data_IF_249273326167
#
_entry.id   IF_249273326167
#
_cell.length_a   1.000
_cell.length_b   1.000
_cell.length_c   1.000
_cell.angle_alpha   90.00
_cell.angle_beta   90.00
_cell.angle_gamma   90.00
#
_symmetry.space_group_name_H-M   'P 1'
#
loop_
_entity.id
_entity.type
_entity.pdbx_description
1 polymer ?
#
# COMPACT_ATOMS: atom_id res chain seq x y z
N UNK A 1 -27.25 -3.99 1.89
CA UNK A 1 -27.12 -3.87 0.30
C UNK A 1 -27.35 -2.34 -0.25
N UNK A 2 -26.51 -1.56 -0.55
CA UNK A 2 -26.93 -0.44 -1.19
C UNK A 2 -24.66 0.70 -1.01
N UNK A 3 -23.91 -0.24 -1.60
CA UNK A 3 -22.67 0.17 -1.84
C UNK A 3 -21.95 -0.71 -3.36
N UNK A 4 -22.31 0.56 -4.14
CA UNK A 4 -21.37 0.42 -5.33
C UNK A 4 -20.76 1.25 -6.55
N UNK A 5 -21.66 2.38 -6.35
CA UNK A 5 -21.24 4.11 -7.06
C UNK A 5 -20.31 4.94 -6.58
N UNK A 6 -19.93 5.17 -5.66
CA UNK A 6 -19.61 6.07 -4.85
C UNK A 6 -17.94 5.33 -4.11
N UNK A 7 -17.61 4.47 -4.08
CA UNK A 7 -16.18 3.82 -4.03
C UNK A 7 -15.39 3.92 -5.47
N UNK A 8 -15.90 3.70 -6.45
CA UNK A 8 -15.12 4.18 -8.12
C UNK A 8 -14.48 5.06 -7.58
N UNK A 9 -15.18 6.07 -7.42
CA UNK A 9 -14.33 7.66 -7.49
C UNK A 9 -13.78 8.11 -6.73
N UNK A 10 -14.07 7.44 -5.18
CA UNK A 10 -13.02 7.47 -4.09
C UNK A 10 -11.63 7.05 -3.90
N UNK A 11 -11.48 5.65 -4.98
CA UNK A 11 -10.14 5.03 -5.00
C UNK A 11 -9.14 5.84 -6.06
N UNK A 12 -9.83 6.62 -7.08
CA UNK A 12 -9.32 7.15 -8.51
C UNK A 12 -9.03 9.17 -7.50
N UNK A 13 -9.60 9.32 -6.55
CA UNK A 13 -9.43 10.74 -6.34
C UNK A 13 -8.34 10.37 -5.58
N UNK A 14 -8.22 9.29 -4.75
CA UNK A 14 -7.26 9.33 -3.32
C UNK A 14 -6.13 9.40 -4.35
N UNK A 15 -6.10 8.47 -5.52
CA UNK A 15 -4.70 8.74 -6.18
C UNK A 15 -4.49 10.12 -6.72
N UNK A 16 -5.30 10.61 -7.67
CA UNK A 16 -5.16 11.84 -7.85
C UNK A 16 -5.19 12.80 -6.74
N UNK A 17 -5.16 13.12 -5.54
CA UNK A 17 -4.89 14.02 -4.79
C UNK A 17 -3.00 13.48 -4.56
N UNK A 18 -2.81 12.19 -4.64
CA UNK A 18 -1.55 11.87 -4.03
C UNK A 18 -0.58 12.54 -5.29
N UNK A 19 -0.97 12.68 -6.22
CA UNK A 19 -0.73 12.75 -7.77
C UNK A 19 -0.36 14.57 -7.82
N UNK A 20 -1.38 15.17 -6.94
CA UNK A 20 -1.89 16.38 -6.86
C UNK A 20 -0.36 17.18 -5.45
N UNK A 21 -0.05 16.36 -4.52
CA UNK A 21 0.54 16.66 -3.41
C UNK A 21 1.74 15.89 -2.85
N UNK A 22 2.23 15.42 -2.00
CA UNK A 22 3.23 14.61 -1.73
C UNK A 22 3.99 13.26 -2.73
N UNK A 23 2.55 12.88 -3.58
CA UNK A 23 3.43 11.96 -4.23
C UNK A 23 4.05 12.24 -5.65
N UNK A 24 3.94 13.49 -5.79
CA UNK A 24 4.90 14.31 -7.17
C UNK A 24 5.98 15.08 -6.60
N UNK A 25 6.75 14.88 -5.69
CA UNK A 25 7.97 15.08 -5.34
C UNK A 25 9.14 14.17 -5.90
N UNK A 26 9.44 14.25 -6.98
CA UNK A 26 10.29 12.99 -7.56
C UNK A 26 11.48 13.60 -6.98
N UNK A 27 12.27 14.24 -6.67
CA UNK A 27 13.79 15.04 -6.37
C UNK A 27 13.74 15.61 -5.22
N UNK A 28 13.91 15.13 -3.86
CA UNK A 28 14.36 15.58 -2.23
C UNK A 28 15.28 15.75 -1.55
N UNK A 29 15.91 16.72 -1.50
CA UNK A 29 17.23 16.81 -0.78
C UNK A 29 18.56 16.20 -2.12
N UNK A 30 18.22 16.01 -3.01
CA UNK A 30 19.03 15.00 -4.39
C UNK A 30 19.39 13.46 -4.04
N UNK A 31 17.86 13.49 -3.32
CA UNK A 31 17.28 11.70 -3.56
C UNK A 31 16.13 11.93 -5.02
N UNK A 32 16.10 10.75 -5.59
CA UNK A 32 15.77 10.07 -6.39
C UNK A 32 13.80 9.17 -5.69
N UNK A 33 12.78 10.13 -6.11
CA UNK A 33 11.40 9.76 -5.22
C UNK A 33 10.64 9.30 -6.52
N UNK A 34 10.40 7.71 -6.46
CA UNK A 34 9.08 7.25 -7.16
C UNK A 34 7.98 6.72 -6.99
N UNK A 35 6.81 6.89 -7.02
CA UNK A 35 5.46 6.87 -6.70
C UNK A 35 4.65 5.98 -7.28
N UNK A 36 4.36 4.97 -7.03
CA UNK A 36 3.58 4.08 -7.84
C UNK A 36 2.63 3.27 -6.94
N UNK A 37 1.08 2.71 -8.11
CA UNK A 37 -0.05 2.76 -7.49
C UNK A 37 -0.14 1.14 -7.48
N UNK A 38 -0.32 0.50 -6.46
CA UNK A 38 -1.05 -0.82 -6.62
C UNK A 38 -2.15 -1.56 -6.44
N UNK A 39 -2.66 -2.33 -7.83
CA UNK A 39 -4.17 -2.12 -7.78
C UNK A 39 -4.29 -3.79 -8.13
N UNK A 40 -5.29 -4.23 -7.42
CA UNK A 40 -5.67 -5.53 -8.03
C UNK A 40 -7.23 -5.67 -9.05
N UNK A 41 -7.83 -6.50 -9.07
CA UNK A 41 -9.28 -6.78 -9.82
C UNK A 41 -10.19 -6.02 -8.84
N UNK A 42 -11.17 -5.75 -9.13
CA UNK A 42 -12.50 -5.51 -8.41
C UNK A 42 -13.26 -6.61 -8.37
N UNK A 43 -13.67 -6.74 -6.86
CA UNK A 43 -14.63 -7.68 -6.38
C UNK A 43 -15.98 -7.60 -6.70
N UNK A 44 -16.84 -6.60 -7.07
CA UNK A 44 -17.99 -6.01 -6.98
C UNK A 44 -18.08 -5.00 -8.44
N UNK A 45 -19.28 -4.34 -8.15
CA UNK A 45 -19.70 -3.67 -9.43
C UNK A 45 -19.63 -4.24 -11.07
N UNK A 46 -19.55 -2.92 -11.62
CA UNK A 46 -19.47 -3.26 -13.01
C UNK A 46 -18.08 -3.32 -13.27
N UNK A 47 -17.98 -4.30 -13.82
CA UNK A 47 -16.41 -4.50 -13.59
C UNK A 47 -15.49 -4.35 -15.17
N UNK A 48 -16.20 -4.18 -15.75
CA UNK A 48 -15.61 -3.82 -17.60
C UNK A 48 -15.56 -2.48 -17.45
N UNK A 49 -16.68 -1.50 -16.69
CA UNK A 49 -16.31 -0.09 -16.87
C UNK A 49 -15.49 0.23 -15.64
N UNK A 50 -14.89 -0.40 -14.74
CA UNK A 50 -13.80 -0.16 -13.64
C UNK A 50 -12.48 -0.39 -14.81
N UNK A 51 -12.31 -1.63 -15.44
CA UNK A 51 -10.87 -1.82 -16.05
C UNK A 51 -11.17 -0.96 -17.23
N UNK A 52 -11.71 -0.64 -18.06
CA UNK A 52 -11.56 0.46 -18.88
C UNK A 52 -10.75 1.80 -18.15
N UNK A 53 -11.47 2.39 -16.57
CA UNK A 53 -11.73 3.23 -16.29
C UNK A 53 -9.92 3.17 -15.70
N UNK A 54 -9.25 2.21 -15.14
CA UNK A 54 -7.72 1.96 -14.35
C UNK A 54 -7.10 2.09 -16.05
N UNK A 55 -7.32 1.01 -17.10
CA UNK A 55 -7.08 1.25 -18.29
C UNK A 55 -6.45 2.65 -18.60
N UNK A 56 -7.56 3.63 -18.65
CA UNK A 56 -7.68 5.14 -18.99
C UNK A 56 -6.75 5.93 -18.29
N UNK A 57 -6.78 5.60 -17.28
CA UNK A 57 -5.97 5.95 -15.97
C UNK A 57 -4.43 5.78 -16.15
N UNK A 58 -3.93 4.34 -16.34
CA UNK A 58 -2.61 4.06 -16.79
C UNK A 58 -2.07 4.38 -18.10
N UNK A 59 -2.88 4.81 -19.35
CA UNK A 59 -2.54 5.38 -20.67
C UNK A 59 -2.25 6.85 -19.88
N UNK A 60 -2.81 7.50 -19.23
CA UNK A 60 -2.38 8.78 -18.77
C UNK A 60 -1.13 9.32 -17.85
N UNK A 61 -1.30 8.33 -17.00
CA UNK A 61 -0.30 8.12 -15.90
C UNK A 61 0.77 7.39 -15.85
N UNK A 62 0.91 6.55 -16.23
CA UNK A 62 1.93 4.97 -16.31
C UNK A 62 2.60 4.97 -15.26
N UNK A 63 1.76 4.97 -14.10
CA UNK A 63 2.04 4.66 -12.64
C UNK A 63 1.52 4.12 -11.94
N UNK A 64 0.36 3.13 -12.77
CA UNK A 64 -0.18 1.86 -11.90
C UNK A 64 0.19 0.80 -12.45
N UNK A 65 0.93 -0.13 -10.93
CA UNK A 65 0.84 -1.31 -11.57
C UNK A 65 -0.42 -2.69 -10.80
N UNK A 66 -0.99 -3.22 -11.96
CA UNK A 66 -1.76 -4.08 -11.93
C UNK A 66 -2.02 -5.29 -11.98
N UNK A 67 -2.18 -6.17 -10.95
CA UNK A 67 -1.98 -7.46 -10.97
C UNK A 67 -3.08 -8.77 -10.72
N UNK A 68 -3.16 -9.65 -10.96
CA UNK A 68 -4.66 -10.88 -10.97
C UNK A 68 -4.82 -11.34 -9.59
N UNK A 69 -5.07 -10.42 -8.44
CA UNK A 69 -6.09 -11.02 -7.82
C UNK A 69 -7.06 -9.92 -7.08
N UNK A 70 -8.24 -10.46 -6.53
CA UNK A 70 -8.90 -9.88 -6.13
C UNK A 70 -8.80 -8.71 -4.72
N UNK A 71 -8.63 -7.26 -5.07
CA UNK A 71 -8.62 -6.54 -4.53
C UNK A 71 -9.66 -6.42 -3.40
N UNK A 72 -9.31 -6.71 -2.27
CA UNK A 72 -10.26 -6.45 -0.67
C UNK A 72 -9.35 -6.83 0.42
N UNK A 73 -10.01 -6.23 1.22
CA UNK A 73 -9.16 -6.25 2.34
C UNK A 73 -8.72 -7.67 2.95
N UNK A 74 -9.29 -8.81 2.94
CA UNK A 74 -8.43 -10.45 3.50
C UNK A 74 -7.43 -10.75 2.41
N UNK A 75 -7.41 -10.24 1.17
CA UNK A 75 -6.28 -10.15 -0.11
C UNK A 75 -4.97 -9.21 -0.12
N UNK A 76 -5.26 -8.26 1.21
CA UNK A 76 -4.24 -7.44 1.29
C UNK A 76 -2.43 -7.93 1.81
N UNK A 77 -2.49 -9.48 2.07
CA UNK A 77 -1.50 -10.29 2.37
C UNK A 77 -0.68 -10.51 0.46
N UNK A 78 -1.65 -10.71 0.09
CA UNK A 78 -1.39 -11.23 -1.56
C UNK A 78 -1.07 -9.54 -2.02
N UNK A 79 -1.79 -8.76 -1.76
CA UNK A 79 -0.99 -7.53 -2.42
C UNK A 79 0.34 -7.36 -2.08
N UNK A 80 0.08 -6.81 -1.24
CA UNK A 80 1.97 -6.94 -0.36
C UNK A 80 3.04 -7.92 -0.31
N UNK A 81 2.34 -9.07 -1.39
CA UNK A 81 3.87 -9.89 -1.80
C UNK A 81 4.05 -9.46 -2.98
N UNK A 82 2.98 -9.21 -4.65
CA UNK A 82 3.10 -8.56 -5.39
C UNK A 82 3.95 -7.35 -5.39
N UNK A 83 3.89 -6.24 -4.06
CA UNK A 83 4.51 -5.05 -3.88
C UNK A 83 5.59 -5.53 -3.79
N UNK A 84 6.19 -6.73 -2.74
CA UNK A 84 7.68 -7.01 -2.58
C UNK A 84 8.33 -7.73 -4.03
N UNK A 85 7.67 -8.53 -4.69
CA UNK A 85 8.22 -8.96 -5.90
C UNK A 85 8.40 -7.48 -6.87
N UNK A 86 7.35 -6.54 -6.93
CA UNK A 86 7.58 -5.93 -8.09
C UNK A 86 9.07 -5.39 -7.47
N UNK A 87 8.95 -4.54 -6.39
CA UNK A 87 10.18 -3.86 -5.91
C UNK A 87 11.20 -4.62 -5.77
N UNK A 88 11.44 -6.15 -5.66
CA UNK A 88 12.61 -7.58 -6.04
C UNK A 88 13.30 -7.17 -7.71
N UNK A 89 12.40 -7.08 -8.60
CA UNK A 89 12.58 -7.49 -9.78
C UNK A 89 12.70 -5.86 -10.68
N UNK A 90 11.88 -5.02 -10.90
CA UNK A 90 12.36 -3.76 -11.19
C UNK A 90 12.71 -2.74 -10.48
N UNK A 91 12.98 -2.34 -8.98
CA UNK A 91 13.52 -1.48 -8.46
C UNK A 91 15.08 -2.36 -7.69
N UNK A 92 16.14 -2.67 -8.23
CA UNK A 92 16.92 -3.53 -7.78
C UNK A 92 18.04 -2.81 -7.10
N UNK A 93 17.83 -1.34 -7.64
CA UNK A 93 18.79 -0.18 -7.08
C UNK A 93 18.36 0.61 -6.34
N UNK A 94 17.12 0.60 -5.50
CA UNK A 94 16.48 1.33 -4.54
C UNK A 94 16.70 1.15 -3.57
N UNK A 95 17.49 2.19 -2.61
CA UNK A 95 17.94 2.20 -1.28
C UNK A 95 16.93 1.72 -0.43
N UNK A 96 15.86 2.24 -0.48
CA UNK A 96 14.82 2.66 0.11
C UNK A 96 13.51 2.05 -0.19
N UNK A 97 12.36 1.50 0.50
CA UNK A 97 11.03 1.23 -0.20
C UNK A 97 9.84 1.33 0.81
N UNK A 98 8.85 2.04 0.43
CA UNK A 98 7.81 1.71 1.55
C UNK A 98 5.87 1.80 0.96
N UNK A 99 5.60 1.28 1.72
CA UNK A 99 4.29 0.76 1.47
C UNK A 99 3.27 1.91 2.74
N UNK A 100 2.32 2.47 1.61
CA UNK A 100 1.54 3.45 2.56
C UNK A 100 -0.17 3.23 1.88
N UNK A 101 -0.84 3.29 2.43
CA UNK A 101 -2.33 3.48 1.91
C UNK A 101 -2.58 4.77 1.50
N UNK A 102 -3.71 4.78 0.18
CA UNK A 102 -3.75 5.87 -0.42
C UNK A 102 -4.68 6.99 0.94
N UNK A 103 -5.09 6.80 1.64
CA UNK A 103 -5.76 7.39 2.48
C UNK A 103 -5.05 7.83 3.85
N UNK A 104 -3.73 8.03 3.60
CA UNK A 104 -2.34 9.12 4.33
C UNK A 104 -2.03 9.95 3.93
N UNK A 105 -1.12 11.18 4.77
CA UNK A 105 -0.34 12.21 4.04
C UNK A 105 1.07 11.55 4.77
N UNK A 106 2.12 11.88 3.22
CA UNK A 106 3.68 11.66 3.32
C UNK A 106 4.13 12.92 3.77
N UNK A 107 4.45 13.01 5.19
CA UNK A 107 5.71 14.19 4.83
C UNK A 107 7.42 13.89 3.67
N UNK A 108 7.33 14.02 2.64
CA UNK A 108 8.82 13.40 2.01
C UNK A 108 9.98 13.76 2.13
N UNK A 109 10.19 15.50 2.66
CA UNK A 109 10.99 16.06 3.07
C UNK A 109 11.54 15.20 4.43
N UNK A 110 10.98 15.53 5.31
CA UNK A 110 11.02 14.37 6.53
C UNK A 110 11.58 13.06 6.57
N UNK A 111 10.69 12.38 5.80
CA UNK A 111 11.32 10.81 5.54
C UNK A 111 12.76 10.99 5.09
N UNK A 112 13.24 11.82 3.47
CA UNK A 112 14.64 11.75 3.61
C UNK A 112 15.48 12.33 4.59
N UNK A 113 15.00 13.37 4.97
CA UNK A 113 15.99 13.44 5.94
C UNK A 113 16.69 12.41 7.43
N UNK A 114 15.13 11.90 7.74
CA UNK A 114 15.17 10.58 9.14
C UNK A 114 16.05 9.53 8.08
N UNK A 115 15.72 9.04 6.41
CA UNK A 115 16.55 7.75 5.70
C UNK A 115 18.10 8.33 6.08
N UNK A 116 18.64 9.31 5.30
CA UNK A 116 19.93 10.16 5.44
C UNK A 116 20.45 9.70 6.98
N UNK A 117 19.68 10.68 7.65
CA UNK A 117 20.75 10.62 9.12
C UNK A 117 21.90 9.22 9.50
N UNK A 118 22.83 9.77 9.65
CA UNK A 118 23.73 9.23 10.23
C UNK A 118 23.59 7.87 11.27
N UNK A 119 23.99 6.36 10.68
CA UNK A 119 23.73 5.83 11.42
C UNK A 119 22.20 4.68 10.86
N UNK A 120 21.45 5.18 10.41
CA UNK A 120 20.28 4.46 9.53
C UNK A 120 20.79 3.29 8.55
N UNK A 121 20.80 1.65 9.16
CA UNK A 121 21.19 0.73 7.98
C UNK A 121 20.33 1.13 6.79
N UNK A 122 21.08 0.85 5.45
CA UNK A 122 20.36 0.23 4.18
C UNK A 122 19.96 -1.21 3.65
N UNK A 123 20.59 -2.04 4.64
CA UNK A 123 20.37 -3.15 4.63
C UNK A 123 19.41 -4.32 5.94
N UNK A 124 18.70 -4.27 5.81
CA UNK A 124 18.03 -5.19 7.13
C UNK A 124 17.35 -4.13 8.09
N UNK A 125 16.64 -3.46 7.02
CA UNK A 125 15.97 -2.25 7.92
C UNK A 125 14.94 -2.29 8.08
N UNK A 126 13.81 -1.92 9.15
CA UNK A 126 12.51 -1.89 8.95
C UNK A 126 11.95 -0.85 9.82
N UNK A 127 11.34 0.39 9.40
CA UNK A 127 11.00 1.20 10.33
C UNK A 127 9.64 1.47 10.31
N UNK A 128 8.77 2.11 11.70
CA UNK A 128 7.40 2.43 11.29
C UNK A 128 6.82 2.33 12.50
N UNK A 129 5.40 2.34 12.93
CA UNK A 129 4.97 2.29 14.50
C UNK A 129 4.81 0.83 14.80
N UNK A 130 5.61 0.66 15.32
CA UNK A 130 5.72 -0.88 15.75
C UNK A 130 4.43 -0.99 16.89
N UNK A 131 4.15 -2.66 16.21
CA UNK A 131 3.10 -3.12 17.56
C UNK A 131 3.76 -4.56 18.26
N UNK A 132 3.54 -4.39 19.64
CA UNK A 132 4.59 -5.38 20.33
C UNK A 132 2.99 -5.99 21.34
N UNK A 133 3.43 -7.22 21.68
CA UNK A 133 2.51 -7.81 22.25
C UNK A 133 1.05 -7.93 21.96
N UNK A 134 0.68 -8.03 20.77
CA UNK A 134 -1.30 -7.19 20.58
C UNK A 134 -2.10 -8.63 20.75
N UNK A 135 -2.76 -8.50 21.42
CA UNK A 135 -3.69 -9.98 21.29
C UNK A 135 -4.16 -10.51 19.60
N UNK A 136 -4.43 -10.91 19.05
CA UNK A 136 -5.06 -11.47 18.25
C UNK A 136 -6.48 -11.44 18.94
N UNK A 137 -7.71 -10.77 17.59
CA UNK A 137 -8.83 -10.43 17.95
C UNK A 137 -10.10 -11.76 17.79
N UNK A 138 -10.45 -11.80 18.80
CA UNK A 138 -11.05 -13.26 18.51
C UNK A 138 -12.85 -13.00 18.43
N UNK A 139 -12.94 -11.49 18.83
CA UNK A 139 -14.79 -11.16 18.78
C UNK A 139 -14.98 -11.50 17.31
N UNK A 140 -15.93 -11.89 17.19
CA UNK A 140 -16.93 -12.16 15.93
C UNK A 140 -17.31 -10.92 15.08
N UNK A 141 -18.06 -9.84 16.01
CA UNK A 141 -18.04 -8.66 15.51
C UNK A 141 -17.12 -7.67 14.91
N UNK A 142 -15.52 -8.08 15.28
CA UNK A 142 -15.00 -6.53 15.01
C UNK A 142 -14.36 -7.16 13.71
N UNK A 143 -14.21 -5.76 12.78
CA UNK A 143 -13.96 -5.78 11.18
C UNK A 143 -12.21 -6.54 11.32
N UNK A 144 -11.54 -6.44 13.02
CA UNK A 144 -10.32 -7.27 13.05
C UNK A 144 -10.31 -8.80 13.39
N UNK A 145 -11.35 -9.80 13.37
CA UNK A 145 -11.85 -11.08 13.70
C UNK A 145 -10.73 -11.95 12.92
N UNK A 146 -10.21 -12.52 13.57
CA UNK A 146 -9.04 -13.87 13.21
C UNK A 146 -9.55 -14.87 13.68
N UNK A 147 -10.30 -15.98 13.27
CA UNK A 147 -10.21 -17.16 13.68
C UNK A 147 -8.97 -18.52 14.09
N UNK A 148 -9.40 -19.09 15.39
CA UNK A 148 -8.41 -19.97 16.37
C UNK A 148 -7.70 -20.50 14.47
N UNK A 149 -8.37 -21.45 13.80
CA UNK A 149 -8.29 -22.33 13.14
C UNK A 149 -7.07 -21.60 11.78
N UNK A 150 -7.31 -20.12 11.67
CA UNK A 150 -6.09 -19.10 10.57
C UNK A 150 -5.16 -19.06 11.09
N UNK A 151 -5.08 -18.77 12.73
CA UNK A 151 -4.12 -18.45 13.20
C UNK A 151 -4.01 -18.98 14.91
N UNK A 152 -3.16 -19.82 15.56
CA UNK A 152 -3.69 -20.41 16.56
C UNK A 152 -3.14 -19.28 18.06
N UNK A 153 -1.99 -18.82 17.57
CA UNK A 153 -1.66 -17.86 18.57
C UNK A 153 -2.54 -17.01 19.13
N UNK A 154 -2.21 -16.97 20.63
CA UNK A 154 -2.99 -15.68 20.94
C UNK A 154 -2.75 -14.51 20.67
N UNK A 155 -1.65 -14.13 20.35
CA UNK A 155 -0.55 -13.18 20.03
C UNK A 155 0.21 -13.19 18.75
N UNK A 156 0.18 -11.91 17.87
CA UNK A 156 0.59 -11.45 16.72
C UNK A 156 2.19 -11.59 17.04
N UNK A 157 2.84 -11.84 16.28
CA UNK A 157 4.72 -11.27 16.49
C UNK A 157 4.54 -9.68 16.49
N UNK A 158 5.86 -9.13 17.00
CA UNK A 158 6.41 -7.66 16.29
C UNK A 158 6.23 -7.52 14.84
N UNK A 159 5.29 -6.33 14.57
CA UNK A 159 4.88 -6.01 13.23
C UNK A 159 5.24 -4.52 13.41
N UNK A 160 5.09 -4.04 11.77
CA UNK A 160 5.01 -2.37 12.09
C UNK A 160 3.49 -2.27 11.53
N UNK A 161 2.64 -1.12 12.24
CA UNK A 161 1.23 -1.11 11.00
C UNK A 161 1.68 0.32 10.04
#
# INVERSE_FOLDING_TARGET
>A
MKEDSGEKDVERKARDAIRKTWGNETLVQGELIQTVFLLGLPSHGNITALQEGVSEENLQYHDLIQSDFIDSYINLTIKTMVIMDWLATQCPKASYAMKIDSDMFLNVENLVRMLKAPGIPKKEYLTGMLMWNRPVVRTRSSKWYVPEEMYPDPLYPTYTL
#
